data_IF_904680682848
#
_entry.id   IF_904680682848
#
_cell.length_a   1.000
_cell.length_b   1.000
_cell.length_c   1.000
_cell.angle_alpha   90.00
_cell.angle_beta   90.00
_cell.angle_gamma   90.00
#
_symmetry.space_group_name_H-M   'P 1'
#
loop_
_entity.id
_entity.type
_entity.pdbx_description
1 polymer ?
#
# COMPACT_ATOMS: atom_id res chain seq x y z
N UNK A 1 25.60 5.83 18.11
CA UNK A 1 24.43 6.76 18.67
C UNK A 1 23.63 6.14 18.39
N UNK A 2 22.40 6.79 19.14
CA UNK A 2 20.78 6.75 19.16
C UNK A 2 20.40 6.91 18.06
N UNK A 3 19.21 6.76 17.32
CA UNK A 3 18.33 7.49 16.31
C UNK A 3 18.29 8.76 16.73
N UNK A 4 18.54 9.48 15.86
CA UNK A 4 17.24 10.81 16.23
C UNK A 4 15.73 10.60 16.61
N UNK A 5 14.65 10.79 17.04
CA UNK A 5 13.75 10.13 17.71
C UNK A 5 13.10 10.93 16.59
N UNK A 6 13.12 12.32 16.24
CA UNK A 6 12.33 13.04 15.37
C UNK A 6 12.77 12.64 13.89
N UNK A 7 13.82 12.62 13.46
CA UNK A 7 14.06 11.69 11.99
C UNK A 7 13.56 10.62 12.01
N UNK A 8 13.30 9.81 12.77
CA UNK A 8 12.46 8.26 12.76
C UNK A 8 11.12 8.83 12.41
N UNK A 9 9.96 10.01 13.71
CA UNK A 9 8.67 10.04 13.44
C UNK A 9 8.35 10.35 12.19
N UNK A 10 9.28 12.01 11.81
CA UNK A 10 9.16 12.26 10.65
C UNK A 10 9.06 11.13 9.15
N UNK A 11 10.26 9.91 9.29
CA UNK A 11 10.41 9.30 8.11
C UNK A 11 8.96 8.02 8.25
N UNK A 12 8.43 7.73 9.36
CA UNK A 12 7.61 6.82 9.70
C UNK A 12 6.36 6.81 9.45
N UNK A 13 6.07 8.58 9.99
CA UNK A 13 4.28 8.86 9.51
C UNK A 13 4.19 9.52 8.21
N UNK A 14 2.88 8.71 7.71
CA UNK A 14 2.19 9.20 6.84
C UNK A 14 1.52 10.46 6.67
N UNK A 15 1.77 11.41 5.93
CA UNK A 15 0.67 12.34 6.16
C UNK A 15 -0.58 12.53 5.70
N UNK A 16 -1.18 13.32 6.45
CA UNK A 16 -3.19 12.90 6.56
C UNK A 16 -3.62 13.31 5.10
N UNK A 17 -3.13 13.97 4.48
CA UNK A 17 -4.14 14.65 2.95
C UNK A 17 -3.75 12.78 2.02
N UNK A 18 -2.40 12.33 2.33
CA UNK A 18 -2.28 11.13 1.65
C UNK A 18 -2.82 9.98 2.02
N UNK A 19 -2.78 9.80 3.33
CA UNK A 19 -3.55 8.44 4.04
C UNK A 19 -5.08 9.16 2.98
N UNK A 20 -5.49 10.00 3.28
CA UNK A 20 -6.95 10.00 2.67
C UNK A 20 -7.55 10.25 1.28
N UNK A 21 -6.02 10.34 0.80
CA UNK A 21 -6.28 10.37 -0.78
C UNK A 21 -6.29 8.72 -0.89
N UNK A 22 -5.31 7.98 -0.29
CA UNK A 22 -5.81 6.35 -0.60
C UNK A 22 -6.81 5.60 0.23
N UNK A 23 -7.34 6.23 0.86
CA UNK A 23 -8.88 5.90 1.61
C UNK A 23 -9.60 6.49 0.59
N UNK A 24 -9.67 7.34 0.25
CA UNK A 24 -10.88 7.58 -1.23
C UNK A 24 -10.57 6.58 -2.47
N UNK A 25 -9.50 6.92 -3.19
CA UNK A 25 -8.82 5.68 -3.94
C UNK A 25 -9.38 4.19 -4.14
N UNK A 26 -8.71 3.57 -2.45
CA UNK A 26 -9.40 2.47 -2.49
C UNK A 26 -10.56 2.02 -2.14
N UNK A 27 -11.58 3.23 -1.82
CA UNK A 27 -13.25 2.90 -1.49
C UNK A 27 -13.61 3.26 -2.92
N UNK A 28 -13.04 3.69 -4.39
CA UNK A 28 -13.40 3.78 -5.32
C UNK A 28 -13.30 2.34 -5.79
N UNK A 29 -12.58 1.81 -5.34
CA UNK A 29 -12.05 0.65 -6.07
C UNK A 29 -12.96 -0.73 -5.08
N UNK A 30 -13.24 -0.20 -4.58
CA UNK A 30 -14.09 -1.57 -3.83
C UNK A 30 -15.48 -1.16 -4.46
N UNK A 31 -16.13 0.02 -4.83
CA UNK A 31 -17.56 0.12 -5.10
C UNK A 31 -17.30 -0.67 -6.18
N UNK A 32 -16.44 -0.58 -7.07
CA UNK A 32 -16.31 -0.78 -8.88
C UNK A 32 -15.97 -2.60 -8.68
N UNK A 33 -15.42 -3.49 -7.27
CA UNK A 33 -15.19 -4.75 -7.25
C UNK A 33 -16.52 -5.28 -6.77
N UNK A 34 -16.94 -4.46 -6.27
CA UNK A 34 -18.68 -4.88 -5.44
C UNK A 34 -19.99 -4.47 -6.63
N UNK A 35 -20.08 -3.55 -7.59
CA UNK A 35 -21.37 -2.92 -8.13
C UNK A 35 -20.92 -2.53 -9.52
N UNK A 36 -20.05 -2.86 -9.87
CA UNK A 36 -19.14 -2.59 -11.28
C UNK A 36 -19.70 -3.87 -12.60
N UNK A 37 -20.30 -3.69 -13.40
CA UNK A 37 -20.07 -5.02 -14.41
C UNK A 37 -19.00 -5.65 -15.05
N UNK A 38 -18.53 -6.71 -14.15
CA UNK A 38 -16.77 -6.95 -15.00
C UNK A 38 -17.11 -8.63 -15.46
N UNK A 39 -17.33 -9.20 -16.54
CA UNK A 39 -17.47 -10.27 -16.92
C UNK A 39 -15.59 -11.25 -17.25
N UNK A 40 -16.11 -12.19 -17.16
CA UNK A 40 -15.08 -13.13 -16.83
C UNK A 40 -15.32 -15.02 -17.63
N UNK A 41 -14.06 -15.64 -18.13
CA UNK A 41 -14.75 -16.72 -18.07
C UNK A 41 -14.27 -17.70 -17.10
N UNK A 42 -13.86 -17.00 -16.00
CA UNK A 42 -13.49 -17.89 -14.76
C UNK A 42 -14.67 -17.75 -13.75
N UNK A 43 -14.75 -18.74 -13.00
CA UNK A 43 -16.03 -18.66 -12.50
C UNK A 43 -15.37 -18.48 -11.12
N UNK A 44 -16.30 -17.18 -10.14
CA UNK A 44 -16.12 -17.01 -8.64
C UNK A 44 -14.88 -16.34 -8.65
N UNK A 45 -14.31 -15.07 -10.17
CA UNK A 45 -13.22 -14.20 -10.16
C UNK A 45 -13.94 -13.05 -9.75
N UNK A 46 -15.06 -12.89 -9.54
CA UNK A 46 -15.61 -11.29 -9.02
C UNK A 46 -15.55 -11.42 -7.60
N UNK A 47 -15.77 -12.66 -7.26
CA UNK A 47 -15.18 -13.07 -5.47
C UNK A 47 -14.07 -12.90 -5.01
N UNK A 48 -13.20 -13.30 -5.42
CA UNK A 48 -11.95 -13.60 -5.59
C UNK A 48 -11.07 -12.03 -5.82
N UNK A 49 -11.66 -10.79 -6.82
CA UNK A 49 -11.53 -9.33 -6.58
C UNK A 49 -11.21 -8.57 -5.21
N UNK A 50 -13.27 -8.69 -5.18
CA UNK A 50 -13.80 -8.41 -3.32
C UNK A 50 -12.91 -8.87 -2.57
N UNK A 51 -12.41 -9.79 -2.25
CA UNK A 51 -11.48 -10.48 -1.29
C UNK A 51 -10.49 -9.52 -1.15
N UNK A 52 -9.55 -9.60 -2.59
CA UNK A 52 -8.36 -8.99 -2.47
C UNK A 52 -8.13 -7.97 -2.43
N UNK A 53 -9.19 -6.94 -2.85
CA UNK A 53 -9.56 -5.41 -2.91
C UNK A 53 -9.66 -5.25 -1.53
N UNK A 54 -10.89 -6.26 -0.55
CA UNK A 54 -10.80 -5.61 0.82
C UNK A 54 -9.21 -5.98 1.81
N UNK A 55 -8.21 -6.70 1.11
CA UNK A 55 -7.50 -7.37 1.57
C UNK A 55 -5.94 -6.44 1.82
N UNK A 56 -6.32 -5.99 0.47
CA UNK A 56 -5.71 -4.69 -0.11
C UNK A 56 -5.83 -3.46 0.85
N UNK A 57 -7.15 -3.31 1.28
CA UNK A 57 -7.57 -1.69 1.89
C UNK A 57 -6.65 -2.09 3.42
N UNK A 58 -7.01 -2.77 4.22
CA UNK A 58 -6.11 -3.89 5.36
C UNK A 58 -4.51 -3.16 5.29
N UNK A 59 -3.92 -3.70 4.53
CA UNK A 59 -2.35 -3.44 4.22
C UNK A 59 -1.79 -1.79 4.02
N UNK A 60 -3.33 -1.29 3.34
CA UNK A 60 -3.07 0.40 2.83
C UNK A 60 -3.28 0.84 4.55
N UNK A 61 -4.59 0.45 5.09
CA UNK A 61 -4.29 1.15 6.35
C UNK A 61 -3.27 0.85 7.92
N UNK A 62 -3.01 -0.57 7.08
CA UNK A 62 -1.33 -0.81 7.71
C UNK A 62 -0.32 -0.17 7.64
N UNK A 63 -0.27 0.16 6.55
CA UNK A 63 1.02 1.11 5.89
C UNK A 63 1.03 2.57 6.35
N UNK A 64 -0.36 3.19 5.67
CA UNK A 64 -0.13 4.24 6.71
C UNK A 64 -0.60 4.50 8.47
N UNK A 65 -0.19 3.39 9.39
CA UNK A 65 -0.54 3.54 10.89
C UNK A 65 0.13 4.23 11.62
N UNK A 66 -0.12 5.02 12.51
CA UNK A 66 0.76 5.30 13.84
C UNK A 66 1.78 4.67 14.17
N UNK A 67 2.67 4.93 14.69
CA UNK A 67 4.08 3.81 14.75
C UNK A 67 4.60 4.31 16.14
N UNK A 68 3.88 5.73 16.66
CA UNK A 68 4.69 6.04 18.24
C UNK A 68 4.72 5.23 19.50
N UNK A 69 3.69 4.53 18.92
CA UNK A 69 3.47 3.28 20.27
C UNK A 69 4.47 1.93 20.67
N UNK A 70 5.12 2.11 19.64
CA UNK A 70 6.57 1.20 19.28
C UNK A 70 7.72 2.17 19.91
N UNK A 71 8.09 1.71 21.30
CA UNK A 71 9.04 2.36 21.82
C UNK A 71 11.00 2.58 21.39
N UNK A 72 11.03 1.41 20.45
CA UNK A 72 12.49 1.33 19.97
C UNK A 72 12.17 2.01 18.41
N UNK A 73 12.70 3.12 18.05
CA UNK A 73 12.82 3.89 16.90
C UNK A 73 13.43 2.74 15.49
N UNK A 74 14.58 1.92 15.89
CA UNK A 74 14.27 0.84 14.95
C UNK A 74 13.32 0.19 14.73
N UNK A 75 12.54 -0.95 15.71
CA UNK A 75 11.67 -0.83 15.42
C UNK A 75 10.52 -0.43 14.94
N UNK A 76 10.42 0.85 14.85
CA UNK A 76 9.42 1.89 14.00
C UNK A 76 9.68 1.48 12.64
N UNK A 77 11.01 1.78 12.44
CA UNK A 77 11.70 1.78 11.04
C UNK A 77 11.45 0.09 10.38
N UNK A 78 11.73 -0.61 11.20
CA UNK A 78 11.70 -1.80 10.34
C UNK A 78 10.02 -2.70 10.38
N UNK A 79 8.70 -1.96 11.42
CA UNK A 79 7.65 -2.50 11.35
C UNK A 79 7.18 -1.52 10.25
N UNK A 80 7.37 0.13 9.63
CA UNK A 80 7.20 0.42 8.56
C UNK A 80 7.66 -0.24 7.21
N UNK A 81 8.66 -0.39 7.16
CA UNK A 81 9.19 -1.51 6.17
C UNK A 81 8.73 -2.55 6.05
N UNK A 82 7.98 -3.32 6.91
CA UNK A 82 7.61 -4.73 6.64
C UNK A 82 5.65 -4.24 6.11
N UNK A 83 5.88 -3.45 6.89
CA UNK A 83 4.03 -3.10 6.20
C UNK A 83 4.14 -2.42 4.53
N UNK A 84 5.45 -1.95 4.36
CA UNK A 84 5.37 -1.14 2.46
C UNK A 84 5.63 -2.34 2.03
N UNK A 85 6.10 -3.74 2.22
CA UNK A 85 6.50 -4.95 1.47
C UNK A 85 5.02 -5.71 1.10
N UNK A 86 4.34 -6.00 2.68
CA UNK A 86 2.67 -6.18 2.87
C UNK A 86 1.46 -5.52 1.37
N UNK A 87 1.97 -4.09 1.69
CA UNK A 87 1.43 -3.61 0.80
C UNK A 87 1.54 -3.76 -0.51
N UNK A 88 2.83 -3.58 -1.58
CA UNK A 88 3.36 -4.27 -2.22
C UNK A 88 2.86 -5.53 -2.81
N UNK A 89 2.96 -6.29 -2.36
CA UNK A 89 2.21 -8.02 -2.41
C UNK A 89 0.89 -7.86 -2.47
N UNK A 90 0.19 -7.01 -1.86
CA UNK A 90 -1.37 -6.89 -1.66
C UNK A 90 -1.49 -6.01 -3.01
N UNK A 91 -0.60 -5.06 -3.35
CA UNK A 91 -0.89 -4.33 -4.92
C UNK A 91 -1.31 -5.47 -5.86
N UNK A 92 0.14 -6.23 -6.15
CA UNK A 92 0.51 -7.03 -7.13
C UNK A 92 -0.71 -8.30 -7.38
N UNK A 93 -1.24 -9.09 -6.15
CA UNK A 93 -2.44 -9.77 -6.05
C UNK A 93 -3.60 -9.28 -6.45
N UNK A 94 -3.92 -8.02 -6.42
CA UNK A 94 -5.15 -7.34 -7.16
C UNK A 94 -4.60 -7.30 -8.04
N UNK A 95 -3.93 -6.92 -8.89
CA UNK A 95 -3.20 -6.72 -10.58
C UNK A 95 -3.62 -7.71 -11.32
N UNK A 96 -2.46 -9.04 -10.62
CA UNK A 96 -3.47 -10.47 -11.48
C UNK A 96 -4.80 -10.73 -11.43
N UNK A 97 -5.61 -10.56 -10.40
CA UNK A 97 -7.04 -10.46 -10.61
C UNK A 97 -7.77 -9.88 -11.82
N UNK A 98 -6.95 -8.22 -11.35
CA UNK A 98 -8.08 -7.65 -12.84
C UNK A 98 -7.34 -7.92 -13.69
N UNK A 99 -6.39 -8.76 -14.33
CA UNK A 99 -5.91 -8.51 -15.43
C UNK A 99 -6.74 -9.94 -16.08
N UNK A 100 -7.77 -10.53 -15.00
CA UNK A 100 -8.33 -11.83 -15.52
C UNK A 100 -9.60 -11.59 -15.72
N UNK A 101 -10.21 -10.71 -15.29
CA UNK A 101 -11.14 -9.96 -16.38
C UNK A 101 -11.22 -9.57 -17.75
N UNK A 102 -11.99 -10.29 -18.67
CA UNK A 102 -12.03 -9.71 -20.23
C UNK A 102 -12.83 -8.94 -20.94
N UNK A 103 -14.20 -8.59 -19.77
CA UNK A 103 -15.14 -7.75 -20.77
C UNK A 103 -15.87 -7.37 -19.67
N UNK A 104 -16.48 -6.24 -19.69
CA UNK A 104 -17.56 -5.86 -18.95
C UNK A 104 -17.92 -4.03 -19.14
N UNK A 105 -19.06 -3.21 -19.18
CA UNK A 105 -19.06 -2.19 -18.88
C UNK A 105 -17.90 -1.42 -18.06
N UNK A 106 -17.48 -1.47 -16.90
CA UNK A 106 -17.09 -0.95 -16.14
C UNK A 106 -15.41 -1.35 -15.75
N UNK A 107 -14.87 -2.57 -16.46
CA UNK A 107 -13.55 -2.91 -16.53
C UNK A 107 -13.07 -2.00 -16.96
N UNK A 108 -12.86 -1.26 -18.04
CA UNK A 108 -11.70 -0.01 -18.30
C UNK A 108 -12.17 1.29 -17.27
N UNK A 109 -12.89 1.53 -16.41
CA UNK A 109 -12.56 2.16 -15.57
C UNK A 109 -11.98 1.50 -14.14
N UNK A 110 -12.32 0.16 -13.98
CA UNK A 110 -11.67 -0.56 -12.85
C UNK A 110 -10.08 -0.37 -13.73
N UNK A 111 -9.46 -0.75 -14.50
CA UNK A 111 -8.36 -0.70 -14.79
C UNK A 111 -7.72 0.22 -14.64
N UNK A 112 -8.06 1.50 -15.33
CA UNK A 112 -7.86 2.72 -15.29
C UNK A 112 -7.49 3.61 -14.02
N UNK A 113 -8.03 3.08 -12.89
CA UNK A 113 -8.79 3.27 -11.36
C UNK A 113 -7.28 2.52 -10.69
N UNK A 114 -7.11 1.28 -10.99
CA UNK A 114 -6.04 0.46 -10.44
C UNK A 114 -4.74 0.86 -10.84
N UNK A 115 -4.51 1.02 -12.64
CA UNK A 115 -3.40 1.22 -12.94
C UNK A 115 -3.00 2.84 -12.76
N UNK A 116 -3.51 3.88 -11.82
CA UNK A 116 -3.77 4.98 -11.35
C UNK A 116 -2.94 4.81 -10.05
N UNK A 117 -3.67 4.11 -9.45
CA UNK A 117 -3.74 3.96 -8.08
C UNK A 117 -2.48 3.15 -7.19
N UNK A 118 -1.97 1.93 -8.44
CA UNK A 118 -1.36 1.14 -7.79
C UNK A 118 -0.14 1.97 -8.51
N UNK A 119 0.52 2.52 -9.81
CA UNK A 119 1.55 3.69 -9.66
C UNK A 119 1.39 4.79 -8.90
N UNK A 120 1.03 5.40 -8.59
CA UNK A 120 0.94 6.12 -7.54
C UNK A 120 1.51 6.02 -6.19
N UNK A 121 0.97 4.69 -5.41
CA UNK A 121 1.49 4.14 -4.73
C UNK A 121 2.52 3.52 -4.41
N UNK A 122 2.99 2.87 -5.66
CA UNK A 122 4.50 1.92 -5.42
C UNK A 122 5.34 3.47 -5.77
N UNK A 123 5.41 4.54 -6.02
CA UNK A 123 5.78 4.98 -5.60
C UNK A 123 6.45 6.17 -4.68
N UNK A 124 5.11 6.26 -3.78
CA UNK A 124 5.43 6.82 -2.54
C UNK A 124 5.98 5.23 -1.68
N UNK A 125 5.48 3.63 -1.67
CA UNK A 125 6.81 3.16 -1.08
C UNK A 125 7.93 3.26 -1.49
N UNK A 126 8.18 3.44 -2.64
CA UNK A 126 9.87 3.52 -2.86
C UNK A 126 10.50 4.53 -2.40
N UNK A 127 9.59 6.02 -2.59
CA UNK A 127 10.40 7.01 -1.93
C UNK A 127 10.92 6.85 -0.53
N UNK A 128 9.44 6.09 0.25
CA UNK A 128 9.66 6.50 1.64
C UNK A 128 10.40 5.25 2.23
N UNK A 129 10.61 3.89 1.44
CA UNK A 129 11.72 2.79 1.41
C UNK A 129 12.98 3.18 1.73
N UNK A 130 13.15 4.54 0.35
CA UNK A 130 14.40 5.02 0.31
C UNK A 130 15.23 5.51 1.54
N UNK A 131 14.37 6.96 2.37
CA UNK A 131 13.53 7.01 3.74
C UNK A 131 14.58 6.39 4.62
N UNK A 132 14.18 5.35 4.72
CA UNK A 132 13.71 4.74 6.05
C UNK A 132 15.15 3.63 5.87
N UNK A 133 15.81 3.02 4.77
CA UNK A 133 16.85 2.04 4.84
C UNK A 133 17.74 3.33 5.06
N UNK A 134 18.19 4.80 4.71
CA UNK A 134 18.82 5.54 4.82
C UNK A 134 18.90 5.83 6.39
N UNK A 135 18.07 5.58 7.16
CA UNK A 135 18.14 6.13 8.40
C UNK A 135 18.47 4.84 9.08
N UNK A 136 18.23 3.75 8.82
CA UNK A 136 18.69 2.38 9.19
C UNK A 136 20.47 2.17 9.06
N UNK A 137 20.85 2.83 8.04
CA UNK A 137 22.39 2.36 6.80
C UNK A 137 23.13 3.65 7.95
N UNK A 138 22.93 4.94 8.24
CA UNK A 138 23.29 5.76 8.69
C UNK A 138 24.00 5.26 10.60
N UNK A 139 23.23 4.20 11.15
CA UNK A 139 23.70 3.20 12.20
C UNK A 139 24.81 2.81 11.92
N UNK A 140 24.66 1.96 10.98
CA UNK A 140 26.04 1.21 10.95
C UNK A 140 27.17 1.82 10.26
N UNK A 141 27.07 2.79 9.46
CA UNK A 141 28.21 3.70 8.90
C UNK A 141 28.68 4.74 10.13
N UNK A 142 28.25 4.51 11.41
CA UNK A 142 29.01 5.41 12.41
C UNK A 142 29.89 4.51 13.90
N UNK A 143 29.35 3.14 13.40
CA UNK A 143 30.19 2.05 14.17
C UNK A 143 31.84 1.68 13.87
N UNK A 144 31.95 2.40 12.82
CA UNK A 144 33.65 2.13 12.33
C UNK A 144 34.47 3.32 12.48
#
# INVERSE_FOLDING_TARGET
MGFDPLAVQTAVRLEADLRDRWRREWGLLMDLAVWGEMRSTQIGLSGKLRKRVLDFGERLRAYGSDRSWIPHPREQIKHALSTSLQTREALEKVGEVVGQFSDGADLAALRALWAALSTALLADIVMREGRLVRLLNQQYQEEV
#
